data_IF_272285444709
#
_entry.id   IF_272285444709
#
_cell.length_a   1.000
_cell.length_b   1.000
_cell.length_c   1.000
_cell.angle_alpha   90.00
_cell.angle_beta   90.00
_cell.angle_gamma   90.00
#
_symmetry.space_group_name_H-M   'P 1'
#
loop_
_entity.id
_entity.type
_entity.pdbx_description
1 polymer ?
#
# COMPACT_ATOMS: atom_id res chain seq x y z
N UNK A 1 -7.83 4.12 -27.44
CA UNK A 1 -7.72 3.50 -25.97
C UNK A 1 -7.21 4.55 -24.81
N UNK A 2 -8.59 4.58 -24.33
CA UNK A 2 -8.79 5.00 -23.34
C UNK A 2 -7.29 5.36 -22.41
N UNK A 3 -6.40 6.82 -21.76
CA UNK A 3 -5.46 6.94 -20.93
C UNK A 3 -6.40 6.14 -19.65
N UNK A 4 -6.41 5.27 -18.77
CA UNK A 4 -6.53 4.83 -17.56
C UNK A 4 -5.65 5.71 -16.52
N UNK A 5 -6.62 6.49 -15.88
CA UNK A 5 -6.25 7.42 -14.82
C UNK A 5 -5.27 6.68 -13.58
N UNK A 6 -3.57 7.10 -13.68
CA UNK A 6 -2.78 6.36 -12.97
C UNK A 6 -2.96 6.46 -11.73
N UNK A 7 -3.45 5.56 -10.70
CA UNK A 7 -3.41 5.01 -9.62
C UNK A 7 -2.74 5.58 -8.76
N UNK A 8 -2.51 6.14 -7.35
CA UNK A 8 -1.44 6.17 -6.25
C UNK A 8 -1.89 4.91 -5.30
N UNK A 9 -1.22 3.91 -5.22
CA UNK A 9 -1.46 2.81 -4.41
C UNK A 9 -0.30 2.97 -2.99
N UNK A 10 -0.95 2.48 -2.48
CA UNK A 10 -0.19 2.24 -0.70
C UNK A 10 -0.13 1.16 -0.36
N UNK A 11 1.00 0.12 -0.21
CA UNK A 11 0.92 -0.90 0.48
C UNK A 11 1.46 -1.34 1.91
N UNK A 12 0.46 -1.85 3.03
CA UNK A 12 0.98 -1.85 4.09
C UNK A 12 0.94 -3.61 4.53
N UNK A 13 2.09 -4.18 4.28
CA UNK A 13 2.43 -5.41 4.76
C UNK A 13 3.64 -6.21 5.15
N UNK A 14 4.37 -7.06 6.00
CA UNK A 14 5.33 -6.93 6.81
C UNK A 14 6.18 -8.12 6.09
N UNK A 15 5.60 -8.89 5.50
CA UNK A 15 6.12 -9.98 4.68
C UNK A 15 6.78 -9.48 3.76
N UNK A 16 8.36 -9.42 3.37
CA UNK A 16 8.72 -9.05 2.51
C UNK A 16 8.97 -9.43 0.95
N UNK A 17 8.09 -10.86 0.65
CA UNK A 17 8.22 -11.44 -0.33
C UNK A 17 7.00 -10.88 -0.86
N UNK A 18 5.76 -11.07 -0.03
CA UNK A 18 4.35 -10.86 -0.47
C UNK A 18 4.03 -9.21 -0.73
N UNK A 19 4.76 -8.04 0.20
CA UNK A 19 5.08 -6.57 -0.05
C UNK A 19 5.61 -6.50 -1.87
N UNK A 20 6.97 -7.25 -2.08
CA UNK A 20 7.53 -7.29 -3.12
C UNK A 20 6.79 -7.91 -4.36
N UNK A 21 5.85 -9.05 -3.73
CA UNK A 21 5.55 -9.51 -5.19
C UNK A 21 3.93 -8.09 -5.60
N UNK A 22 3.33 -8.22 -4.67
CA UNK A 22 2.35 -6.93 -4.74
C UNK A 22 2.77 -5.51 -5.81
N UNK A 23 3.76 -5.19 -5.04
CA UNK A 23 4.36 -4.13 -5.44
C UNK A 23 4.89 -4.12 -7.14
N UNK A 24 5.36 -5.20 -7.10
CA UNK A 24 5.85 -5.48 -8.80
C UNK A 24 4.76 -5.73 -9.76
N UNK A 25 3.75 -6.57 -9.27
CA UNK A 25 2.47 -6.55 -9.98
C UNK A 25 2.19 -5.46 -10.40
N UNK A 26 1.60 -4.23 -9.43
CA UNK A 26 0.73 -3.40 -9.40
C UNK A 26 1.69 -2.28 -10.12
N UNK A 27 2.66 -2.44 -10.46
CA UNK A 27 3.48 -1.60 -11.18
C UNK A 27 3.56 -1.74 -12.22
N UNK A 28 3.74 -3.15 -12.88
CA UNK A 28 3.54 -3.62 -14.14
C UNK A 28 2.58 -3.17 -14.99
N UNK A 29 1.09 -3.04 -14.21
CA UNK A 29 -0.08 -3.06 -14.45
C UNK A 29 -0.09 -1.36 -14.95
N UNK A 30 0.68 -0.75 -14.60
CA UNK A 30 1.36 0.88 -15.08
C UNK A 30 0.82 1.92 -13.58
N UNK A 31 0.60 1.27 -12.64
CA UNK A 31 0.02 2.23 -11.05
C UNK A 31 1.28 2.69 -10.79
N UNK A 32 1.18 3.92 -9.62
CA UNK A 32 2.29 4.62 -8.92
C UNK A 32 1.88 3.31 -7.68
N UNK A 33 3.16 3.10 -6.91
CA UNK A 33 2.89 2.01 -5.90
C UNK A 33 4.25 2.71 -4.87
N UNK A 34 3.89 3.33 -3.70
CA UNK A 34 4.79 3.07 -2.63
C UNK A 34 3.79 1.63 -1.36
N UNK A 35 5.22 1.48 -0.60
CA UNK A 35 5.08 0.17 0.09
C UNK A 35 5.84 0.14 1.43
N UNK A 36 5.36 0.13 2.45
CA UNK A 36 5.92 -0.13 3.80
C UNK A 36 5.51 -1.37 4.67
N UNK A 37 6.26 -1.55 5.50
CA UNK A 37 6.10 -2.73 6.28
C UNK A 37 5.47 -2.91 7.64
N UNK A 38 5.03 -1.41 7.66
CA UNK A 38 4.48 -1.23 9.44
C UNK A 38 2.98 -0.46 9.04
N UNK A 39 1.93 -0.46 10.12
CA UNK A 39 0.95 0.25 10.21
C UNK A 39 1.69 1.68 10.37
N UNK A 40 2.42 1.88 11.40
CA UNK A 40 2.94 3.24 11.71
C UNK A 40 3.39 4.32 10.45
N UNK A 41 4.36 3.39 9.76
CA UNK A 41 4.96 4.18 8.22
C UNK A 41 3.79 4.19 7.46
N UNK A 42 2.40 3.25 7.20
CA UNK A 42 1.63 3.65 6.35
C UNK A 42 0.84 4.85 6.94
N UNK A 43 0.68 5.29 8.34
CA UNK A 43 0.03 6.44 8.74
C UNK A 43 0.58 7.97 7.99
N UNK A 44 2.14 7.48 8.59
CA UNK A 44 3.30 8.91 8.01
C UNK A 44 2.95 8.95 6.70
N UNK A 45 2.89 7.66 5.93
CA UNK A 45 2.47 8.37 4.54
C UNK A 45 1.10 8.61 4.22
N UNK A 46 0.34 8.37 4.94
CA UNK A 46 -1.04 8.91 4.49
C UNK A 46 -1.25 10.35 4.91
N UNK A 47 -0.42 10.79 5.71
CA UNK A 47 -0.33 12.30 6.36
C UNK A 47 0.35 13.15 5.50
N UNK A 48 1.31 12.35 4.61
CA UNK A 48 1.94 13.52 3.91
C UNK A 48 1.59 13.07 1.88
N UNK A 49 0.91 11.96 1.69
CA UNK A 49 0.83 12.13 0.89
C UNK A 49 -0.85 11.30 0.27
N UNK A 50 -1.43 11.96 -0.18
CA UNK A 50 -2.64 11.28 -1.16
C UNK A 50 -2.48 10.20 -2.18
N UNK A 51 -3.45 9.30 -1.32
CA UNK A 51 -3.25 7.60 -1.76
C UNK A 51 -4.48 7.53 -2.59
N UNK A 52 -4.80 6.70 -3.53
CA UNK A 52 -6.40 6.50 -4.19
C UNK A 52 -6.74 5.15 -3.57
N UNK A 53 -5.90 4.40 -3.51
CA UNK A 53 -6.37 3.08 -2.93
C UNK A 53 -5.49 2.72 -1.61
N UNK A 54 -5.60 2.01 -0.71
CA UNK A 54 -4.52 1.14 0.23
C UNK A 54 -4.91 -0.55 0.47
N UNK A 55 -4.20 -1.35 -0.08
CA UNK A 55 -3.71 -2.38 0.39
C UNK A 55 -2.91 -2.80 1.66
N UNK A 56 -3.67 -3.32 2.65
CA UNK A 56 -3.60 -3.31 3.87
C UNK A 56 -3.53 -4.86 4.65
N UNK A 57 -2.47 -5.03 5.03
CA UNK A 57 -2.67 -6.78 5.60
C UNK A 57 -3.32 -6.26 6.64
N UNK A 58 -3.88 -7.15 7.38
CA UNK A 58 -4.56 -7.29 9.02
C UNK A 58 -3.81 -7.93 9.84
N UNK A 59 -2.68 -8.86 9.28
CA UNK A 59 -1.84 -9.67 9.94
C UNK A 59 -0.37 -9.08 10.73
N UNK A 60 -0.78 -7.26 10.30
CA UNK A 60 0.05 -6.89 10.87
C UNK A 60 0.39 -7.15 12.09
N UNK A 61 1.71 -7.30 12.91
CA UNK A 61 2.39 -7.23 14.01
C UNK A 61 1.89 -6.02 15.21
N UNK A 62 1.94 -4.61 14.09
CA UNK A 62 1.89 -3.59 14.89
C UNK A 62 0.14 -3.38 14.98
N UNK A 63 -0.49 -4.14 14.05
CA UNK A 63 -1.96 -3.01 14.09
C UNK A 63 -2.79 -4.08 14.89
N UNK A 64 -3.70 -3.67 16.06
CA UNK A 64 -4.51 -4.32 17.20
C UNK A 64 -5.68 -4.13 15.88
N UNK A 65 -5.56 -5.15 14.91
CA UNK A 65 -6.79 -5.62 13.59
C UNK A 65 -7.40 -4.23 13.01
N UNK A 66 -8.02 -3.26 13.66
CA UNK A 66 -9.04 -2.33 13.23
C UNK A 66 -9.02 -1.10 13.95
N UNK A 67 -7.60 -0.06 13.87
CA UNK A 67 -7.33 1.50 14.49
C UNK A 67 -7.19 2.13 12.84
N UNK A 68 -7.27 2.15 11.83
CA UNK A 68 -7.38 2.87 10.76
C UNK A 68 -8.94 3.31 9.87
N UNK A 69 -10.09 2.69 10.69
CA UNK A 69 -11.20 3.43 10.50
C UNK A 69 -11.77 4.87 10.91
#
# INVERSE_FOLDING_TARGET
>A
MTPQPQLNILIVEDEDATRFLCETLLKQEGYFVASVATLQQGQEQLAQTRFDLLLLDLNLPDADGLQLA
#
